data_IF_163132155580
#
_entry.id   IF_163132155580
#
_cell.length_a   1.000
_cell.length_b   1.000
_cell.length_c   1.000
_cell.angle_alpha   90.00
_cell.angle_beta   90.00
_cell.angle_gamma   90.00
#
_symmetry.space_group_name_H-M   'P 1'
#
loop_
_entity.id
_entity.type
_entity.pdbx_description
1 polymer ?
#
# COMPACT_ATOMS: atom_id res chain seq x y z
N UNK A 1 -16.36 5.07 -12.96
CA UNK A 1 -16.78 5.86 -11.08
C UNK A 1 -15.67 4.95 -9.96
N UNK A 2 -14.57 5.77 -9.76
CA UNK A 2 -14.03 5.23 -8.63
C UNK A 2 -14.04 4.95 -7.68
N UNK A 3 -15.62 5.45 -6.70
CA UNK A 3 -16.21 5.65 -5.89
C UNK A 3 -16.92 4.17 -5.28
N UNK A 4 -17.30 3.55 -6.64
CA UNK A 4 -17.66 2.55 -6.80
C UNK A 4 -16.85 1.07 -6.15
N UNK A 5 -15.67 1.24 -7.01
CA UNK A 5 -14.42 0.31 -6.50
C UNK A 5 -14.15 0.44 -5.17
N UNK A 6 -14.16 1.85 -4.50
CA UNK A 6 -13.54 2.14 -3.27
C UNK A 6 -14.51 0.95 -2.22
N UNK A 7 -16.14 1.48 -2.54
CA UNK A 7 -16.87 0.49 -1.75
C UNK A 7 -16.90 -1.21 -2.01
N UNK A 8 -16.30 -1.69 -3.32
CA UNK A 8 -16.45 -2.79 -3.18
C UNK A 8 -15.05 -3.34 -2.98
N UNK A 9 -13.97 -2.45 -3.13
CA UNK A 9 -12.36 -3.23 -1.97
C UNK A 9 -12.37 -2.82 -0.91
N UNK A 10 -13.42 -1.92 0.23
CA UNK A 10 -13.19 -1.45 1.40
C UNK A 10 -14.32 -2.94 1.73
N UNK A 11 -15.51 -3.33 0.92
CA UNK A 11 -15.87 -4.62 1.72
C UNK A 11 -15.65 -5.62 1.46
N UNK A 12 -14.23 -5.80 0.35
CA UNK A 12 -13.84 -7.32 -0.07
C UNK A 12 -12.68 -7.20 0.83
N UNK A 13 -11.88 -6.25 1.53
CA UNK A 13 -10.80 -6.39 2.26
C UNK A 13 -11.50 -6.52 4.09
N UNK A 14 -12.60 -6.17 4.11
CA UNK A 14 -13.52 -5.98 5.33
C UNK A 14 -13.71 -7.66 5.53
N UNK A 15 -13.55 -8.89 4.66
CA UNK A 15 -14.00 -10.26 4.74
C UNK A 15 -12.95 -11.13 5.67
N UNK A 16 -11.33 -9.97 5.48
CA UNK A 16 -10.26 -10.76 5.86
C UNK A 16 -10.36 -10.69 8.06
N UNK A 17 -10.60 -11.82 8.55
CA UNK A 17 -10.46 -11.74 9.80
C UNK A 17 -9.58 -12.48 10.47
N UNK A 18 -8.41 -12.14 9.76
CA UNK A 18 -7.27 -13.06 10.33
C UNK A 18 -6.40 -13.87 9.41
N UNK A 19 -5.77 -14.77 9.48
CA UNK A 19 -4.88 -15.37 8.49
C UNK A 19 -5.90 -16.65 8.31
N UNK A 20 -5.71 -16.94 7.20
CA UNK A 20 -7.15 -17.68 6.15
C UNK A 20 -6.52 -19.14 6.65
N UNK A 21 -7.57 -20.59 6.42
CA UNK A 21 -7.28 -21.48 6.58
C UNK A 21 -6.78 -22.15 7.70
N UNK A 22 -6.25 -21.60 8.84
CA UNK A 22 -5.60 -21.79 9.53
C UNK A 22 -5.56 -23.18 10.49
N UNK A 23 -6.72 -23.79 10.09
CA UNK A 23 -6.81 -25.51 10.19
C UNK A 23 -6.42 -25.99 9.18
N UNK A 24 -5.90 -25.58 8.37
CA UNK A 24 -6.13 -26.63 7.00
C UNK A 24 -4.44 -26.42 6.44
N UNK A 25 -3.62 -25.62 7.13
CA UNK A 25 -2.32 -24.60 6.44
C UNK A 25 -0.86 -25.54 6.28
N UNK A 26 -1.28 -26.96 6.30
CA UNK A 26 0.22 -28.17 6.59
C UNK A 26 -0.16 -28.84 4.56
N UNK A 27 -1.60 -28.43 4.52
CA UNK A 27 -1.50 -28.90 2.74
C UNK A 27 -0.94 -28.07 1.58
N UNK A 28 -0.40 -29.62 0.98
CA UNK A 28 0.38 -27.63 -0.27
C UNK A 28 -0.56 -27.19 -1.07
N UNK A 29 -1.76 -28.11 -1.58
CA UNK A 29 -3.22 -27.17 -1.91
C UNK A 29 -3.32 -25.80 -1.33
N UNK A 30 -3.67 -26.17 0.29
CA UNK A 30 -4.37 -24.93 0.86
C UNK A 30 -3.07 -24.02 1.05
N UNK A 31 -1.77 -24.41 0.77
CA UNK A 31 -0.38 -23.43 0.63
C UNK A 31 -0.45 -22.56 -0.44
N UNK A 32 -1.06 -23.23 -1.51
CA UNK A 32 -1.27 -22.49 -2.70
C UNK A 32 -1.98 -21.53 -3.19
N UNK A 33 -3.84 -21.80 -2.61
CA UNK A 33 -4.41 -21.63 -2.40
C UNK A 33 -4.36 -19.93 -1.41
N UNK A 34 -3.64 -20.18 -0.47
CA UNK A 34 -3.54 -19.01 0.37
C UNK A 34 -2.54 -17.85 -0.08
N UNK A 35 -1.44 -18.33 -0.92
CA UNK A 35 -0.39 -17.43 -1.56
C UNK A 35 -1.12 -16.82 -2.91
N UNK A 36 -1.98 -17.59 -2.96
CA UNK A 36 -3.05 -16.87 -3.89
C UNK A 36 -3.80 -15.80 -3.14
N UNK A 37 -5.06 -16.55 -2.78
CA UNK A 37 -5.76 -15.38 -2.02
C UNK A 37 -4.76 -13.68 -1.17
N UNK A 38 -3.43 -13.97 -0.37
CA UNK A 38 -2.38 -13.02 0.02
C UNK A 38 -2.14 -12.05 -1.25
N UNK A 39 -2.21 -12.27 -2.49
CA UNK A 39 -1.87 -11.71 -3.44
C UNK A 39 -2.74 -11.09 -4.38
N UNK A 40 -4.25 -11.60 -4.09
CA UNK A 40 -5.53 -10.42 -3.93
C UNK A 40 -5.53 -9.68 -3.04
N UNK A 41 -5.49 -9.62 -1.99
CA UNK A 41 -5.11 -8.88 -1.03
C UNK A 41 -4.43 -7.66 -0.94
N UNK A 42 -2.72 -8.26 -1.48
CA UNK A 42 -1.79 -7.23 -1.38
C UNK A 42 -2.15 -6.18 -2.72
N UNK A 43 -3.45 -6.54 -3.82
CA UNK A 43 -3.52 -6.25 -5.27
C UNK A 43 -4.55 -5.20 -4.61
N UNK A 44 -5.90 -5.78 -4.47
CA UNK A 44 -6.82 -4.82 -3.72
C UNK A 44 -6.37 -3.92 -2.21
N UNK A 45 -5.47 -4.18 -1.52
CA UNK A 45 -5.15 -2.90 -0.70
C UNK A 45 -4.20 -2.06 -2.04
N UNK A 46 -3.41 -1.93 -2.65
CA UNK A 46 -3.01 -1.36 -3.70
C UNK A 46 -3.89 -0.06 -3.99
N UNK A 47 -4.89 -1.14 -4.87
CA UNK A 47 -5.91 -0.30 -6.12
C UNK A 47 -6.50 0.22 -5.18
N UNK A 48 -7.24 0.12 -3.51
CA UNK A 48 -7.73 1.23 -2.67
C UNK A 48 -7.14 2.29 -2.83
N UNK A 49 -5.88 2.53 -2.56
CA UNK A 49 -4.72 3.40 -2.22
C UNK A 49 -4.64 4.21 -2.95
N UNK A 50 -4.72 3.71 -4.53
CA UNK A 50 -4.64 4.40 -5.50
C UNK A 50 -6.05 5.03 -6.12
N UNK A 51 -7.56 4.79 -5.85
CA UNK A 51 -8.37 5.08 -6.16
C UNK A 51 -8.86 6.44 -5.27
N UNK A 52 -8.11 6.34 -3.57
CA UNK A 52 -8.19 7.59 -3.02
C UNK A 52 -7.28 8.45 -3.27
N UNK A 53 -6.12 8.22 -3.81
CA UNK A 53 -5.55 9.16 -4.59
C UNK A 53 -6.23 10.26 -5.52
N UNK A 54 -6.67 9.45 -6.59
CA UNK A 54 -7.58 9.67 -7.52
C UNK A 54 -8.89 10.49 -7.12
N UNK A 55 -9.63 10.20 -5.82
CA UNK A 55 -10.52 10.75 -5.41
C UNK A 55 -10.20 11.94 -4.87
N UNK A 56 -8.87 12.02 -4.54
CA UNK A 56 -8.50 13.19 -3.77
C UNK A 56 -8.77 13.25 -2.00
N UNK A 57 -8.78 12.11 -1.53
CA UNK A 57 -9.02 11.28 -0.51
C UNK A 57 -8.07 11.01 0.54
N UNK A 58 -6.68 12.55 -0.33
CA UNK A 58 -5.71 11.93 1.05
C UNK A 58 -5.81 11.76 2.32
N UNK A 59 -6.20 12.24 3.17
CA UNK A 59 -6.03 12.22 4.90
C UNK A 59 -6.28 10.23 4.86
N UNK A 60 -7.37 9.87 3.96
CA UNK A 60 -8.16 8.84 3.99
C UNK A 60 -7.11 8.12 3.56
N UNK A 61 -6.21 8.58 2.25
CA UNK A 61 -5.33 7.32 2.11
C UNK A 61 -3.92 7.44 2.57
N UNK A 62 -3.40 8.86 3.76
CA UNK A 62 -2.65 8.58 4.15
C UNK A 62 -3.08 7.84 5.42
N UNK A 63 -4.24 7.28 6.14
CA UNK A 63 -3.83 7.10 7.46
C UNK A 63 -4.07 4.99 6.89
N UNK A 64 -5.10 5.14 5.76
CA UNK A 64 -5.08 3.54 5.41
C UNK A 64 -3.75 2.70 5.21
N UNK A 65 -2.90 3.71 4.39
CA UNK A 65 -1.88 3.37 3.84
C UNK A 65 -0.38 2.77 5.01
N UNK A 66 -0.33 4.17 5.60
CA UNK A 66 0.15 3.83 7.47
C UNK A 66 -0.28 2.30 7.58
N UNK A 67 -1.63 1.72 7.63
CA UNK A 67 -1.43 0.72 8.48
C UNK A 67 -0.97 -0.35 7.92
N UNK A 68 -1.26 -0.38 6.05
CA UNK A 68 -1.09 -1.25 4.66
C UNK A 68 0.80 -1.48 5.13
N UNK A 69 0.92 -0.41 5.30
CA UNK A 69 3.10 -0.19 5.39
C UNK A 69 3.26 -1.36 6.52
N UNK A 70 2.76 -1.59 7.59
CA UNK A 70 3.11 -2.46 8.69
C UNK A 70 2.64 -3.82 8.53
N UNK A 71 1.77 -4.11 7.84
CA UNK A 71 1.66 -5.46 7.00
C UNK A 71 2.43 -5.96 5.89
N UNK A 72 2.77 -4.96 5.52
CA UNK A 72 3.61 -4.63 4.21
C UNK A 72 4.68 -4.24 4.21
N UNK A 73 5.67 -4.55 4.53
CA UNK A 73 6.21 -3.52 5.25
C UNK A 73 7.68 -3.18 3.67
N UNK A 74 7.55 -4.44 3.09
CA UNK A 74 8.30 -4.10 1.56
C UNK A 74 7.82 -3.93 0.47
N UNK A 75 6.44 -3.16 0.73
CA UNK A 75 5.58 -3.05 -0.65
C UNK A 75 5.81 -2.00 -0.84
N UNK A 76 7.03 -1.08 -1.93
CA UNK A 76 6.95 0.26 -1.78
C UNK A 76 5.72 1.11 -2.73
N UNK A 77 4.82 0.38 -3.43
CA UNK A 77 3.64 0.57 -3.41
C UNK A 77 2.80 1.57 -2.95
N UNK A 78 2.38 0.87 -1.48
CA UNK A 78 2.19 1.57 -0.59
C UNK A 78 2.92 2.68 0.59
N UNK A 79 4.23 2.65 0.24
CA UNK A 79 4.95 3.84 0.98
C UNK A 79 4.80 4.67 -0.08
N UNK A 80 4.71 4.71 -1.90
CA UNK A 80 4.49 5.45 -2.56
C UNK A 80 3.50 6.23 -2.34
N UNK A 81 2.34 5.74 -2.27
CA UNK A 81 0.84 6.21 -1.98
C UNK A 81 0.81 7.07 -0.69
N UNK A 82 1.42 6.68 0.55
CA UNK A 82 1.75 7.16 1.64
C UNK A 82 2.33 8.90 1.46
N UNK A 83 3.46 8.64 1.16
CA UNK A 83 4.13 9.97 0.56
C UNK A 83 3.49 10.62 -0.49
N UNK A 84 2.87 10.61 -1.35
CA UNK A 84 2.39 11.10 -2.37
C UNK A 84 0.82 11.42 -1.41
N UNK A 85 0.03 10.89 -0.74
CA UNK A 85 -0.68 11.46 -0.12
C UNK A 85 -0.60 12.77 1.17
N UNK A 86 0.51 12.52 2.11
CA UNK A 86 1.40 13.70 3.07
C UNK A 86 1.70 14.41 2.12
N UNK A 87 2.24 14.78 0.87
CA UNK A 87 2.55 15.58 -0.34
C UNK A 87 1.36 16.50 -0.26
N UNK A 88 -0.10 15.87 -0.56
CA UNK A 88 -0.53 16.62 -1.05
C UNK A 88 -1.96 16.94 -0.19
N UNK A 89 -1.41 16.52 1.21
CA UNK A 89 -1.80 17.34 2.52
C UNK A 89 -0.76 18.52 2.74
N UNK A 90 -0.14 18.87 2.31
CA UNK A 90 1.51 20.07 2.48
C UNK A 90 1.80 19.58 3.27
N UNK A 91 2.20 18.47 4.02
CA UNK A 91 3.18 17.78 5.32
C UNK A 91 4.39 16.68 4.27
N UNK A 92 5.38 17.83 3.85
CA UNK A 92 6.27 17.55 3.01
C UNK A 92 7.17 17.10 4.10
N UNK A 93 7.03 17.36 5.07
CA UNK A 93 8.27 17.00 6.58
C UNK A 93 8.08 15.68 6.32
N UNK A 94 6.72 15.15 7.16
CA UNK A 94 6.24 13.82 7.35
C UNK A 94 6.84 13.00 5.65
N UNK A 95 6.32 13.74 4.66
CA UNK A 95 6.80 12.83 3.48
C UNK A 95 8.28 12.25 3.11
N UNK A 96 8.98 13.72 3.53
CA UNK A 96 10.49 12.88 3.51
C UNK A 96 10.98 12.24 4.90
N UNK A 97 10.50 12.10 6.20
CA UNK A 97 10.99 10.97 7.20
C UNK A 97 10.36 9.98 6.46
N UNK A 98 8.60 9.67 6.21
CA UNK A 98 8.50 8.19 5.58
C UNK A 98 9.68 7.81 4.44
N UNK A 99 9.86 8.45 3.51
CA UNK A 99 10.78 8.17 2.27
C UNK A 99 12.36 7.59 3.01
N UNK A 100 12.86 8.30 4.08
CA UNK A 100 13.99 8.05 4.93
C UNK A 100 14.06 6.87 5.70
N UNK A 101 12.63 6.56 6.37
CA UNK A 101 12.40 5.20 6.78
C UNK A 101 11.81 4.25 5.95
N UNK A 102 11.52 3.44 4.79
CA UNK A 102 11.51 2.71 3.90
C UNK A 102 12.72 2.80 3.14
N UNK A 103 13.63 3.80 2.70
CA UNK A 103 14.56 3.70 2.37
C UNK A 103 15.87 3.01 3.33
N UNK A 104 15.94 2.84 4.61
CA UNK A 104 16.85 2.64 5.66
C UNK A 104 16.02 0.89 5.95
N UNK A 105 15.16 0.58 5.72
CA UNK A 105 14.11 -0.49 5.89
C UNK A 105 15.03 -1.42 4.81
N UNK A 106 14.72 -0.85 3.62
CA UNK A 106 14.75 -1.80 2.58
C UNK A 106 16.54 -1.91 1.83
N UNK A 107 17.35 -0.56 2.92
CA UNK A 107 18.83 -1.45 2.89
C UNK A 107 18.99 -1.74 4.29
N UNK A 108 18.78 -2.00 4.92
CA UNK A 108 19.35 -3.15 6.00
C UNK A 108 18.69 -4.11 6.24
N UNK A 109 17.34 -4.24 5.62
CA UNK A 109 17.22 -6.50 5.51
C UNK A 109 17.18 -6.46 4.43
N UNK A 110 17.00 -5.82 2.94
CA UNK A 110 16.82 -6.32 2.25
C UNK A 110 18.29 -6.44 1.16
N UNK A 111 19.16 -5.03 1.41
CA UNK A 111 20.37 -4.71 1.19
C UNK A 111 19.97 -4.00 -0.07
N UNK A 112 19.03 -3.66 -0.63
CA UNK A 112 18.68 -2.11 -2.00
C UNK A 112 18.21 -1.23 -1.73
N UNK A 113 18.22 -0.59 -2.92
CA UNK A 113 18.03 0.73 -3.06
C UNK A 113 16.78 1.11 -3.54
N UNK A 114 15.77 1.80 -2.97
CA UNK A 114 14.55 2.61 -3.52
C UNK A 114 14.73 2.59 -4.68
N UNK A 115 13.36 1.96 -5.22
CA UNK A 115 12.64 1.82 -6.85
C UNK A 115 12.54 3.07 -7.21
N UNK A 116 13.03 3.11 -8.68
CA UNK A 116 12.43 4.95 -9.56
C UNK A 116 11.24 5.55 -8.78
N UNK A 117 10.50 4.62 -8.90
CA UNK A 117 8.47 4.90 -8.48
C UNK A 117 8.94 5.88 -6.67
N UNK A 118 9.24 5.25 -6.04
CA UNK A 118 9.33 5.52 -4.99
C UNK A 118 10.32 6.60 -4.87
N UNK A 119 11.43 6.75 -5.06
CA UNK A 119 12.17 7.66 -5.08
C UNK A 119 11.17 8.93 -6.03
N UNK A 120 10.64 8.99 -7.34
CA UNK A 120 9.79 10.10 -7.89
C UNK A 120 8.75 10.48 -6.44
N UNK A 121 8.15 9.37 -5.89
CA UNK A 121 6.94 10.10 -5.06
C UNK A 121 7.55 11.05 -4.76
N UNK A 122 8.71 11.14 -4.01
CA UNK A 122 9.00 12.44 -2.68
C UNK A 122 8.87 13.29 -3.49
N UNK A 123 9.51 13.64 -5.35
CA UNK A 123 9.85 14.98 -5.77
C UNK A 123 9.02 15.62 -6.72
N UNK A 124 7.72 14.52 -7.60
CA UNK A 124 7.35 14.33 -8.35
C UNK A 124 5.76 14.89 -8.62
N UNK A 125 5.71 16.55 -9.16
CA UNK A 125 4.00 17.18 -9.00
C UNK A 125 3.27 16.68 -9.74
N UNK A 126 3.05 15.55 -10.63
CA UNK A 126 2.70 14.60 -11.77
C UNK A 126 1.37 13.31 -11.39
N UNK A 127 0.92 13.70 -9.93
CA UNK A 127 -0.25 12.71 -9.97
C UNK A 127 -1.62 13.23 -10.38
N UNK A 128 -1.32 14.64 -11.18
CA UNK A 128 -3.09 15.21 -11.63
C UNK A 128 -3.69 14.55 -13.46
N UNK A 129 -2.94 13.51 -13.77
CA UNK A 129 -3.02 13.50 -15.04
C UNK A 129 -3.15 11.52 -15.38
N UNK A 130 -5.05 11.18 -15.65
CA UNK A 130 -4.73 9.94 -15.93
C UNK A 130 -6.22 9.48 -15.63
#
# INVERSE_FOLDING_TARGET
MPSIAVAMLENALAQWRGAPLTAMSESVRAQGFLRELNSHKELAQEVLLDCYLALQRYQKAAVVAHQFTLEMPYNEKIWESHIVALRMLGRHAEAAHIFRQVQKLLYDELRVAPSKSLRSALTDTRWATA
#
